data_IF_503343959047
#
_entry.id   IF_503343959047
#
_cell.length_a   1.000
_cell.length_b   1.000
_cell.length_c   1.000
_cell.angle_alpha   90.00
_cell.angle_beta   90.00
_cell.angle_gamma   90.00
#
_symmetry.space_group_name_H-M   'P 1'
#
loop_
_entity.id
_entity.type
_entity.pdbx_description
1 polymer ?
#
# COMPACT_ATOMS: atom_id res chain seq x y z
N UNK A 1 -11.59 23.02 -9.99
CA UNK A 1 -10.40 21.88 -9.95
C UNK A 1 -10.62 21.56 -8.86
N UNK A 2 -11.30 20.46 -8.41
CA UNK A 2 -11.65 19.50 -7.47
C UNK A 2 -11.56 18.14 -8.33
N UNK A 3 -10.85 17.06 -7.76
CA UNK A 3 -10.40 16.10 -8.23
C UNK A 3 -9.00 15.20 -7.31
N UNK A 4 -8.65 16.03 -7.02
CA UNK A 4 -7.07 15.55 -5.82
C UNK A 4 -7.30 15.61 -4.52
N UNK A 5 -6.75 15.09 -3.97
CA UNK A 5 -6.02 15.46 -2.18
C UNK A 5 -5.60 16.66 -2.32
N UNK A 6 -5.71 17.64 -1.11
CA UNK A 6 -4.86 18.80 -0.99
C UNK A 6 -4.72 18.92 -0.52
N UNK A 7 -3.77 19.56 0.77
CA UNK A 7 -3.16 19.93 1.72
C UNK A 7 -3.22 21.50 2.14
N UNK A 8 -4.17 21.49 3.04
CA UNK A 8 -4.34 22.99 3.60
C UNK A 8 -4.73 23.02 4.97
N UNK A 9 -4.09 24.46 5.65
CA UNK A 9 -3.82 24.69 6.93
C UNK A 9 -5.33 25.64 7.68
N UNK A 10 -5.95 24.64 8.39
CA UNK A 10 -7.74 25.27 8.87
C UNK A 10 -7.26 25.49 10.44
N UNK A 11 -7.70 26.59 10.99
CA UNK A 11 -7.94 26.71 12.49
C UNK A 11 -6.81 26.25 12.75
N UNK A 12 -5.50 26.53 11.96
CA UNK A 12 -4.21 26.12 13.08
C UNK A 12 -3.80 24.80 12.98
N UNK A 13 -4.52 24.33 12.14
CA UNK A 13 -4.11 22.51 12.01
C UNK A 13 -3.65 22.71 10.27
N UNK A 14 -2.82 21.47 10.43
CA UNK A 14 -2.92 20.98 9.26
C UNK A 14 -3.70 19.97 8.99
N UNK A 15 -4.25 19.81 7.29
CA UNK A 15 -5.59 18.89 7.03
C UNK A 15 -5.04 18.19 5.80
N UNK A 16 -5.19 17.36 5.41
CA UNK A 16 -5.51 16.34 4.00
C UNK A 16 -7.32 16.99 3.59
N UNK A 17 -7.04 17.70 2.41
CA UNK A 17 -8.38 18.13 1.88
C UNK A 17 -8.75 16.94 0.74
N UNK A 18 -9.84 16.36 1.06
CA UNK A 18 -10.16 15.10 -0.37
C UNK A 18 -10.93 15.98 -1.40
N UNK A 19 -11.12 15.50 -2.59
CA UNK A 19 -11.09 16.16 -4.22
C UNK A 19 -12.46 16.94 -3.85
N UNK A 20 -13.79 16.41 -2.87
CA UNK A 20 -14.72 17.18 -2.74
C UNK A 20 -14.90 18.30 -1.56
N UNK A 21 -13.82 18.48 -0.92
CA UNK A 21 -13.03 19.66 -0.45
C UNK A 21 -13.40 19.49 1.07
N UNK A 22 -13.66 18.83 1.43
CA UNK A 22 -13.57 17.96 2.96
C UNK A 22 -12.40 17.59 3.80
N UNK A 23 -12.18 18.32 5.08
CA UNK A 23 -10.82 18.15 6.27
C UNK A 23 -11.21 16.33 6.36
N UNK A 24 -9.84 15.74 6.28
CA UNK A 24 -9.42 14.70 6.00
C UNK A 24 -8.13 14.40 7.32
N UNK A 25 -8.42 13.32 7.67
CA UNK A 25 -7.51 12.59 8.53
C UNK A 25 -6.99 11.69 8.20
N UNK A 26 -5.85 10.83 7.70
CA UNK A 26 -5.28 9.59 7.32
C UNK A 26 -5.15 8.71 8.70
N UNK A 27 -6.05 7.42 8.68
CA UNK A 27 -5.82 6.81 9.69
C UNK A 27 -5.33 5.52 8.82
N UNK A 28 -4.73 4.70 8.29
CA UNK A 28 -4.32 3.95 8.00
C UNK A 28 -3.32 2.99 8.71
N UNK A 29 -3.58 1.40 7.57
CA UNK A 29 -3.00 0.58 8.21
C UNK A 29 -1.85 -0.05 6.58
N UNK A 30 -1.13 -0.42 7.36
CA UNK A 30 0.14 -0.80 6.22
C UNK A 30 0.41 -2.30 6.52
N UNK A 31 1.47 -3.33 5.32
CA UNK A 31 1.18 -4.29 5.31
C UNK A 31 0.09 -5.30 4.86
N UNK A 32 -0.71 -4.37 4.24
CA UNK A 32 -1.84 -4.90 3.45
C UNK A 32 -1.43 -5.43 2.28
N UNK A 33 -1.49 -7.38 2.82
CA UNK A 33 -1.04 -8.36 1.44
C UNK A 33 -1.73 -9.51 1.93
N UNK A 34 -1.90 -10.56 0.97
CA UNK A 34 -2.30 -12.04 0.74
C UNK A 34 -1.37 -12.88 1.13
N UNK A 35 -0.24 -12.64 0.50
CA UNK A 35 0.79 -13.75 0.70
C UNK A 35 1.14 -14.52 1.82
N UNK A 36 1.01 -14.20 3.04
CA UNK A 36 0.91 -14.98 3.86
C UNK A 36 -0.74 -16.10 3.72
N UNK A 37 -1.88 -15.95 3.62
CA UNK A 37 -2.74 -16.89 3.49
C UNK A 37 -2.27 -18.04 2.23
N UNK A 38 -1.21 -17.57 1.63
CA UNK A 38 -1.11 -18.52 0.36
C UNK A 38 0.08 -19.67 0.72
N UNK A 39 0.49 -19.29 1.66
CA UNK A 39 1.82 -20.35 2.76
C UNK A 39 0.83 -21.96 2.93
N UNK A 40 1.38 -22.85 2.68
CA UNK A 40 1.19 -24.09 3.24
C UNK A 40 0.23 -24.46 4.77
N UNK A 41 1.14 -23.60 5.54
CA UNK A 41 1.17 -23.44 6.84
C UNK A 41 -0.46 -23.02 7.37
N UNK A 42 -0.78 -22.26 6.11
CA UNK A 42 -2.17 -21.28 6.19
C UNK A 42 -3.40 -22.50 5.92
N UNK A 43 -2.99 -23.66 6.16
CA UNK A 43 -3.94 -24.71 6.14
C UNK A 43 -4.84 -24.64 5.05
N UNK A 44 -4.93 -23.87 3.43
CA UNK A 44 -6.04 -23.87 2.58
C UNK A 44 -7.06 -22.30 2.91
N UNK A 45 -6.72 -21.11 4.09
CA UNK A 45 -7.31 -20.66 4.04
C UNK A 45 -7.79 -19.58 2.59
N UNK A 46 -6.96 -19.06 2.29
CA UNK A 46 -7.16 -18.44 0.84
C UNK A 46 -7.99 -18.78 0.03
N UNK A 47 -8.41 -20.83 -0.39
CA UNK A 47 -9.21 -21.20 -0.70
C UNK A 47 -10.81 -21.16 -0.59
N UNK A 48 -10.75 -21.57 1.24
CA UNK A 48 -11.96 -21.79 1.47
C UNK A 48 -12.70 -20.30 1.58
N UNK A 49 -11.90 -19.45 2.11
CA UNK A 49 -12.84 -17.77 2.54
C UNK A 49 -12.80 -16.61 1.71
N UNK A 50 -11.93 -17.31 -0.16
CA UNK A 50 -11.99 -16.45 -0.95
C UNK A 50 -11.77 -16.70 -2.49
N UNK A 51 -12.26 -18.24 -2.28
CA UNK A 51 -12.03 -18.96 -3.32
C UNK A 51 -11.06 -18.46 -4.37
N UNK A 52 -9.97 -18.52 -3.65
CA UNK A 52 -8.73 -18.06 -4.24
C UNK A 52 -9.18 -16.66 -5.40
N UNK A 53 -9.71 -15.99 -4.88
CA UNK A 53 -9.83 -14.50 -5.03
C UNK A 53 -9.34 -13.69 -4.48
N UNK A 54 -8.23 -12.85 -5.56
CA UNK A 54 -7.84 -11.36 -4.86
C UNK A 54 -9.15 -10.45 -4.48
N UNK A 55 -9.93 -9.84 -5.51
CA UNK A 55 -10.67 -9.43 -5.40
C UNK A 55 -12.10 -9.96 -4.09
N UNK A 56 -12.54 -10.91 -3.82
CA UNK A 56 -13.19 -11.10 -2.75
C UNK A 56 -12.51 -10.94 -1.26
N UNK A 57 -10.91 -11.44 -1.65
CA UNK A 57 -9.75 -11.23 -0.13
C UNK A 57 -10.10 -9.13 0.03
N UNK A 58 -9.70 -7.87 -0.85
CA UNK A 58 -9.91 -6.97 -1.22
C UNK A 58 -10.97 -6.34 -0.48
N UNK A 59 -12.15 -7.00 -0.94
CA UNK A 59 -13.60 -6.28 -0.44
C UNK A 59 -13.65 -6.75 1.06
N UNK A 60 -13.54 -7.80 1.19
CA UNK A 60 -13.35 -8.43 2.99
C UNK A 60 -12.67 -7.41 3.80
N UNK A 61 -11.18 -7.43 3.76
CA UNK A 61 -10.41 -6.32 4.33
C UNK A 61 -10.58 -5.03 4.01
N UNK A 62 -11.16 -4.62 2.96
CA UNK A 62 -11.84 -3.13 3.42
C UNK A 62 -13.09 -2.96 4.43
N UNK A 63 -13.86 -4.01 4.37
CA UNK A 63 -14.87 -3.93 4.97
C UNK A 63 -14.70 -4.05 7.09
N UNK A 64 -13.71 -4.97 6.83
CA UNK A 64 -12.98 -5.07 8.13
C UNK A 64 -12.03 -3.93 8.70
N UNK A 65 -11.40 -2.79 7.60
CA UNK A 65 -10.87 -2.04 7.99
C UNK A 65 -12.07 -0.59 8.31
N UNK A 66 -12.76 -0.65 7.61
CA UNK A 66 -13.84 0.28 8.26
C UNK A 66 -14.38 -0.05 9.46
N UNK A 67 -14.33 -1.28 9.22
CA UNK A 67 -15.25 -1.66 10.79
C UNK A 67 -14.30 -1.43 11.71
N UNK A 68 -13.07 -1.47 11.88
CA UNK A 68 -12.17 -1.04 12.78
C UNK A 68 -11.80 0.38 13.07
N UNK A 69 -12.62 0.82 12.00
CA UNK A 69 -12.35 2.31 12.13
C UNK A 69 -11.19 3.10 11.30
N UNK A 70 -9.96 1.70 10.80
CA UNK A 70 -9.05 2.79 9.83
C UNK A 70 -10.27 3.53 8.21
N UNK A 71 -9.55 4.34 7.64
CA UNK A 71 -10.28 5.30 6.45
C UNK A 71 -8.96 5.09 5.50
N UNK A 72 -8.13 4.28 5.68
CA UNK A 72 -6.97 4.31 4.62
C UNK A 72 -6.30 3.69 4.40
N UNK A 73 -5.62 2.97 2.98
CA UNK A 73 -4.88 1.92 2.90
C UNK A 73 -3.59 2.47 2.76
N UNK A 74 -2.75 1.98 3.84
CA UNK A 74 -1.17 2.27 3.68
C UNK A 74 -0.47 1.49 2.18
N UNK A 75 0.81 1.22 2.81
CA UNK A 75 1.74 0.55 2.13
C UNK A 75 1.12 -1.16 2.33
N UNK A 76 1.13 -1.34 1.34
CA UNK A 76 0.37 -2.81 0.55
C UNK A 76 1.57 -3.66 0.29
N UNK A 77 2.65 -3.90 0.46
CA UNK A 77 3.39 -4.84 0.92
C UNK A 77 4.14 -5.72 1.86
N UNK A 78 4.43 -7.09 1.56
CA UNK A 78 5.00 -7.74 3.18
C UNK A 78 6.41 -8.33 2.02
N UNK A 79 7.23 -8.85 3.25
CA UNK A 79 8.47 -9.56 2.67
C UNK A 79 8.40 -10.52 3.09
N UNK A 80 8.15 -11.26 1.64
CA UNK A 80 7.53 -12.82 1.33
C UNK A 80 8.42 -13.58 1.28
N UNK A 81 9.92 -13.23 1.03
CA UNK A 81 11.44 -14.13 1.00
C UNK A 81 12.45 -13.21 2.40
N UNK A 82 12.64 -14.26 3.26
CA UNK A 82 13.90 -13.71 4.19
C UNK A 82 14.43 -14.66 4.07
N UNK A 83 15.85 -14.48 3.35
CA UNK A 83 16.97 -15.07 3.65
C UNK A 83 18.00 -14.33 3.65
N UNK A 84 19.84 -14.89 4.07
CA UNK A 84 20.67 -14.73 4.68
C UNK A 84 20.90 -13.26 3.52
N UNK A 85 21.42 -11.85 3.62
CA UNK A 85 21.46 -10.69 3.01
C UNK A 85 20.30 -10.81 1.19
N UNK A 86 19.38 -11.53 1.61
CA UNK A 86 18.03 -11.20 0.51
C UNK A 86 17.30 -11.63 0.98
N UNK A 87 16.26 -9.96 0.58
CA UNK A 87 14.59 -9.93 1.51
C UNK A 87 13.93 -9.02 0.30
N UNK A 88 12.84 -9.78 -0.08
CA UNK A 88 12.26 -9.65 -1.04
C UNK A 88 10.90 -8.91 -0.28
N UNK A 89 10.39 -8.35 -0.76
CA UNK A 89 8.76 -7.88 -0.60
C UNK A 89 7.72 -8.25 -1.87
N UNK A 90 6.42 -8.74 -1.55
CA UNK A 90 5.91 -8.63 -2.56
C UNK A 90 5.33 -7.75 -3.40
N UNK A 91 4.36 -7.95 -4.75
CA UNK A 91 4.31 -6.79 -5.56
C UNK A 91 3.40 -5.43 -4.84
N UNK A 92 3.55 -3.73 -5.44
CA UNK A 92 2.48 -3.12 -4.92
C UNK A 92 0.91 -3.85 -5.49
N UNK A 93 -0.16 -3.07 -4.76
CA UNK A 93 -0.96 -2.81 -5.72
C UNK A 93 -1.14 -2.34 -6.73
N UNK A 94 -2.40 -3.28 -7.62
CA UNK A 94 -2.65 -2.54 -9.01
C UNK A 94 -3.48 -1.34 -9.07
N UNK A 95 -4.05 -0.92 -9.79
CA UNK A 95 -4.33 0.46 -9.80
C UNK A 95 -6.11 -0.16 -9.54
N UNK A 96 -6.40 -1.17 -10.36
CA UNK A 96 -7.94 -2.26 -10.19
C UNK A 96 -7.89 -2.77 -8.80
N UNK A 97 -6.78 -3.29 -8.11
CA UNK A 97 -7.36 -3.64 -6.67
C UNK A 97 -7.42 -2.08 -5.90
N UNK A 98 -6.60 -1.31 -5.49
CA UNK A 98 -7.31 0.03 -5.20
C UNK A 98 -8.62 0.19 -5.66
N UNK A 99 -9.08 -0.39 -6.99
CA UNK A 99 -10.91 0.26 -6.89
C UNK A 99 -11.78 -0.93 -6.59
N UNK A 100 -11.36 -1.92 -6.36
CA UNK A 100 -11.92 -3.15 -5.61
C UNK A 100 -12.13 -3.04 -4.27
N UNK A 101 -10.91 -2.46 -3.66
CA UNK A 101 -11.30 -2.11 -2.23
C UNK A 101 -11.80 -0.81 -2.02
N UNK A 102 -11.75 0.13 -2.71
CA UNK A 102 -12.75 1.47 -2.93
C UNK A 102 -12.46 2.35 -1.40
N UNK A 103 -10.83 2.35 -1.41
CA UNK A 103 -11.01 3.04 -0.25
C UNK A 103 -9.71 4.06 -0.26
N UNK A 104 -9.35 5.12 0.29
CA UNK A 104 -8.43 6.19 0.21
C UNK A 104 -7.40 5.08 0.59
N UNK A 105 -5.89 5.76 -0.45
CA UNK A 105 -4.76 4.96 -0.20
C UNK A 105 -3.33 5.95 -0.10
N UNK A 106 -2.75 5.35 -0.02
CA UNK A 106 -1.12 5.89 0.03
C UNK A 106 -0.07 5.00 -0.97
N UNK A 107 -0.03 5.38 -2.44
CA UNK A 107 0.84 4.35 -3.36
C UNK A 107 2.34 4.68 -3.21
N UNK A 108 2.82 3.32 -3.28
CA UNK A 108 4.51 4.11 -3.01
C UNK A 108 4.98 4.15 -4.33
N UNK A 109 5.80 5.14 -4.50
CA UNK A 109 6.72 5.61 -5.78
C UNK A 109 7.61 4.95 -5.63
N UNK A 110 8.04 4.19 -6.35
CA UNK A 110 9.40 3.78 -5.89
C UNK A 110 10.30 5.05 -6.88
N UNK A 111 11.43 5.83 -6.15
CA UNK A 111 12.21 6.60 -6.53
C UNK A 111 13.49 6.21 -7.17
N UNK A 112 14.15 5.15 -6.54
CA UNK A 112 15.21 4.59 -6.44
C UNK A 112 15.10 3.14 -5.96
N UNK A 113 16.21 2.07 -6.54
CA UNK A 113 16.53 1.07 -5.80
C UNK A 113 17.78 0.80 -4.64
N UNK A 114 17.13 1.94 -3.39
CA UNK A 114 18.31 2.21 -2.61
C UNK A 114 17.67 1.31 -1.68
N UNK A 115 16.93 0.16 -1.37
CA UNK A 115 16.78 -0.96 -0.58
C UNK A 115 17.76 -1.59 0.43
N UNK A 116 17.87 -1.31 1.96
CA UNK A 116 19.35 -1.45 2.37
C UNK A 116 19.21 -3.40 2.46
N UNK A 117 18.07 -3.94 2.45
CA UNK A 117 17.72 -4.76 2.86
C UNK A 117 17.72 -6.15 1.39
N UNK A 118 18.24 -5.53 0.23
CA UNK A 118 18.00 -6.16 -1.14
C UNK A 118 19.87 -6.49 -1.05
N UNK A 119 20.84 -7.42 -2.09
CA UNK A 119 21.77 -7.57 -2.25
C UNK A 119 22.34 -7.03 -3.24
N UNK A 120 21.19 -6.28 -4.27
CA UNK A 120 21.65 -5.26 -5.62
C UNK A 120 21.36 -3.59 -5.17
N UNK A 121 21.43 -3.75 -3.88
CA UNK A 121 20.82 -1.88 -3.61
C UNK A 121 22.09 -1.29 -4.49
N UNK A 122 21.38 -0.39 -5.50
CA UNK A 122 22.10 0.62 -6.09
C UNK A 122 22.23 2.01 -4.79
N UNK A 123 23.14 2.37 -5.25
CA UNK A 123 22.79 3.82 -4.50
C UNK A 123 23.01 5.49 -5.68
N UNK A 124 22.37 5.08 -7.00
CA UNK A 124 22.61 6.37 -8.10
C UNK A 124 23.19 7.58 -7.52
N UNK A 125 23.74 8.02 -8.25
CA UNK A 125 24.16 9.45 -8.04
C UNK A 125 22.95 10.40 -8.53
N UNK A 126 22.25 10.83 -7.81
CA UNK A 126 21.01 11.81 -7.67
C UNK A 126 21.08 13.10 -8.11
N UNK A 127 22.45 13.71 -8.22
CA UNK A 127 22.80 15.12 -9.25
C UNK A 127 23.52 14.21 -10.70
N UNK A 128 23.85 13.50 -11.29
CA UNK A 128 24.08 12.99 -12.17
C UNK A 128 23.16 13.63 -13.18
N UNK A 129 23.18 14.43 -14.41
CA UNK A 129 22.05 14.84 -15.69
C UNK A 129 21.35 13.85 -15.74
N UNK A 130 21.64 12.12 -15.97
CA UNK A 130 21.50 11.01 -16.56
C UNK A 130 20.44 10.25 -15.43
N UNK A 131 20.76 11.08 -14.32
CA UNK A 131 19.27 10.34 -13.05
C UNK A 131 17.97 11.22 -13.70
N UNK A 132 18.24 12.73 -14.21
CA UNK A 132 16.85 13.17 -14.37
C UNK A 132 16.41 12.80 -15.78
N UNK A 133 16.84 12.22 -16.72
CA UNK A 133 16.25 11.25 -17.73
C UNK A 133 15.88 10.29 -17.65
#
# INVERSE_FOLDING_TARGET
MAGFYTIEKRDGRWWFITPDGAPFWSIGMNHIDSAALRYVESDGVWEREFANSHEQWLRAVASDLRDWGFNTIGWTQEVVIITEGYHRHSRPFTYEEYQWADMPYCHLLPFTEAHQWQVEVRMPDLMNSDFEE
#
